data_IF_901215207340
#
_entry.id   IF_901215207340
#
_cell.length_a   1.000
_cell.length_b   1.000
_cell.length_c   1.000
_cell.angle_alpha   90.00
_cell.angle_beta   90.00
_cell.angle_gamma   90.00
#
_symmetry.space_group_name_H-M   'P 1'
#
loop_
_entity.id
_entity.type
_entity.pdbx_description
1 polymer ?
#
# COMPACT_ATOMS: atom_id res chain seq x y z
N UNK A 1 6.91 9.93 3.82
CA UNK A 1 6.30 10.62 3.44
C UNK A 1 4.86 9.90 3.82
N UNK A 2 4.11 10.78 4.59
CA UNK A 2 2.59 10.17 5.33
C UNK A 2 1.47 10.81 4.03
N UNK A 3 0.88 9.91 4.16
CA UNK A 3 -0.68 10.70 3.13
C UNK A 3 -1.60 10.32 2.84
N UNK A 4 -2.98 10.68 2.80
CA UNK A 4 -4.42 9.88 2.10
C UNK A 4 -4.18 10.05 0.70
N UNK A 5 -4.65 9.28 0.49
CA UNK A 5 -5.20 9.18 -0.94
C UNK A 5 -6.83 8.17 -1.33
N UNK A 6 -7.83 9.18 -1.72
CA UNK A 6 -9.07 8.95 -2.10
C UNK A 6 -8.95 7.90 -3.34
N UNK A 7 -9.51 6.57 -3.55
CA UNK A 7 -9.69 5.75 -4.47
C UNK A 7 -10.87 5.96 -4.62
N UNK A 8 -10.81 5.41 -6.21
CA UNK A 8 -12.10 5.05 -7.19
C UNK A 8 -13.23 4.94 -6.99
N UNK A 9 -13.02 4.05 -5.79
CA UNK A 9 -14.71 3.87 -5.04
C UNK A 9 -15.06 4.46 -3.96
N UNK A 10 -14.07 5.48 -3.48
CA UNK A 10 -14.63 6.70 -2.65
C UNK A 10 -14.29 6.68 -1.36
N UNK A 11 -13.59 5.15 -1.19
CA UNK A 11 -13.12 5.30 -0.12
C UNK A 11 -11.36 5.86 0.26
N UNK A 12 -11.23 6.67 2.03
CA UNK A 12 -9.88 6.80 1.91
C UNK A 12 -8.73 6.47 2.41
N UNK A 13 -7.58 5.82 1.49
CA UNK A 13 -6.41 5.17 2.57
C UNK A 13 -5.80 6.16 2.88
N UNK A 14 -4.95 5.52 4.17
CA UNK A 14 -3.47 6.29 4.33
C UNK A 14 -2.48 5.59 4.00
N UNK A 15 -1.22 6.24 3.30
CA UNK A 15 -0.04 5.43 2.88
C UNK A 15 1.04 6.35 3.54
N UNK A 16 1.55 5.38 4.20
CA UNK A 16 2.82 6.05 5.34
C UNK A 16 4.26 4.96 4.33
N UNK A 17 5.10 5.50 3.76
CA UNK A 17 6.61 5.39 3.46
C UNK A 17 7.82 4.86 4.61
N UNK A 18 8.08 3.95 4.48
CA UNK A 18 8.57 2.98 5.89
C UNK A 18 9.91 2.79 5.35
N UNK A 19 10.35 2.47 4.05
CA UNK A 19 11.69 2.70 3.38
C UNK A 19 12.12 2.61 1.96
N UNK A 20 13.19 3.15 1.55
CA UNK A 20 13.34 2.46 0.27
C UNK A 20 14.46 1.55 0.42
N UNK A 21 14.36 0.85 -0.99
CA UNK A 21 14.53 -0.87 -0.80
C UNK A 21 16.01 0.23 -2.12
N UNK A 22 16.72 -1.45 -1.79
CA UNK A 22 17.90 -1.56 -2.44
C UNK A 22 18.23 -1.26 -3.92
N UNK A 23 17.22 -1.71 -4.38
CA UNK A 23 17.07 -2.00 -5.93
C UNK A 23 16.08 -0.53 -6.75
N UNK A 24 16.00 0.21 -5.84
CA UNK A 24 15.56 1.37 -6.23
C UNK A 24 13.46 1.61 -5.95
N UNK A 25 12.92 0.15 -5.45
CA UNK A 25 11.59 0.84 -5.25
C UNK A 25 11.71 1.61 -3.58
N UNK A 26 10.82 1.55 -3.14
CA UNK A 26 10.04 1.90 -1.50
C UNK A 26 9.12 0.72 -1.28
N UNK A 27 8.99 0.51 0.32
CA UNK A 27 8.29 -0.54 1.28
C UNK A 27 7.27 0.99 1.79
N UNK A 28 6.08 0.71 2.02
CA UNK A 28 4.78 1.46 2.10
C UNK A 28 3.89 0.33 2.88
N UNK A 29 3.15 1.21 3.79
CA UNK A 29 2.22 0.95 5.18
C UNK A 29 0.71 1.28 4.50
N UNK A 30 0.02 0.54 3.79
CA UNK A 30 -1.65 1.26 3.45
C UNK A 30 -2.47 0.75 3.82
N UNK A 31 -3.06 1.62 5.01
CA UNK A 31 -4.28 1.49 5.93
C UNK A 31 -5.77 1.99 5.67
N UNK A 32 -6.67 0.77 5.18
CA UNK A 32 -7.85 1.31 4.70
C UNK A 32 -8.73 1.19 5.86
N UNK A 33 -9.92 2.17 6.19
CA UNK A 33 -10.79 2.63 6.92
C UNK A 33 -11.40 1.73 8.08
N UNK A 34 -11.50 0.47 6.69
CA UNK A 34 -12.27 -1.03 7.50
C UNK A 34 -11.32 -1.71 8.22
N UNK A 35 -10.18 -1.11 8.70
CA UNK A 35 -9.55 -2.03 9.38
C UNK A 35 -8.49 -3.05 8.84
N UNK A 36 -8.54 -2.84 7.26
CA UNK A 36 -7.41 -3.43 6.29
C UNK A 36 -6.49 -2.82 6.42
N UNK A 37 -4.97 -3.68 6.59
CA UNK A 37 -3.97 -3.03 6.77
C UNK A 37 -3.10 -3.81 5.98
N UNK A 38 -2.48 -3.63 4.58
CA UNK A 38 -1.35 -3.68 3.67
C UNK A 38 0.14 -3.06 4.00
N UNK A 39 1.26 -4.04 4.11
CA UNK A 39 2.39 -3.77 3.99
C UNK A 39 3.41 -4.09 2.79
N UNK A 40 3.22 -3.22 1.58
CA UNK A 40 3.78 -3.69 0.35
C UNK A 40 4.89 -3.02 -0.16
N UNK A 41 5.76 -3.93 -1.04
CA UNK A 41 6.92 -3.29 -1.72
C UNK A 41 6.82 -2.88 -3.27
N UNK A 42 6.49 -1.74 -3.50
CA UNK A 42 6.65 -1.31 -4.82
C UNK A 42 7.77 -1.04 -5.30
N UNK A 43 7.87 -1.57 -6.41
CA UNK A 43 9.16 -1.48 -7.66
C UNK A 43 8.76 -0.35 -8.14
N UNK A 44 10.02 0.29 -8.82
CA UNK A 44 10.09 1.40 -9.60
C UNK A 44 9.18 1.05 -11.33
N UNK A 45 9.45 0.25 -11.85
CA UNK A 45 8.12 -0.07 -12.68
C UNK A 45 6.54 -0.04 -12.23
N UNK A 46 6.32 -0.44 -11.07
CA UNK A 46 5.10 -0.46 -10.53
C UNK A 46 4.58 -1.61 -10.04
N UNK A 47 5.97 -2.97 -10.47
CA UNK A 47 5.19 -4.17 -9.86
C UNK A 47 5.35 -4.19 -8.23
N UNK A 48 4.27 -4.64 -7.99
CA UNK A 48 3.98 -4.59 -6.20
C UNK A 48 3.78 -6.10 -5.73
N UNK A 49 4.31 -6.41 -4.29
CA UNK A 49 4.19 -7.17 -3.62
C UNK A 49 4.03 -6.90 -1.58
N UNK A 50 2.62 -8.09 -1.64
CA UNK A 50 2.54 -8.20 -0.83
C UNK A 50 3.55 -9.00 0.49
N UNK A 51 3.92 -7.90 1.38
CA UNK A 51 5.08 -8.44 2.64
C UNK A 51 4.40 -8.99 3.48
N UNK A 52 3.28 -7.98 3.96
CA UNK A 52 2.27 -8.76 5.20
C UNK A 52 0.71 -7.99 5.34
N UNK A 53 -0.28 -8.90 5.55
CA UNK A 53 -1.44 -7.83 5.81
C UNK A 53 -1.72 -7.88 7.19
N UNK A 54 -2.96 -7.59 7.25
CA UNK A 54 -3.81 -7.41 8.81
C UNK A 54 -4.82 -6.58 8.84
N UNK A 55 -5.84 -7.14 9.80
CA UNK A 55 -7.59 -7.31 9.74
C UNK A 55 -7.23 -6.61 11.28
N UNK A 56 -7.77 -5.58 11.44
CA UNK A 56 -8.06 -5.00 13.17
C UNK A 56 -7.01 -5.06 14.01
N UNK A 57 -5.37 -4.76 13.14
CA UNK A 57 -4.61 -4.57 13.76
C UNK A 57 -3.82 -6.17 14.12
N UNK A 58 -4.63 -7.47 13.38
CA UNK A 58 -4.21 -9.17 13.65
C UNK A 58 -3.57 -9.61 12.58
N UNK A 59 -2.66 -10.26 12.12
CA UNK A 59 -2.21 -11.31 10.78
C UNK A 59 -3.29 -11.65 10.38
N UNK A 60 -3.82 -11.31 9.04
CA UNK A 60 -4.73 -11.49 7.96
C UNK A 60 -3.90 -12.23 6.46
N UNK A 61 -4.58 -13.29 6.08
CA UNK A 61 -4.02 -13.23 4.72
C UNK A 61 -4.84 -12.72 3.92
N UNK A 62 -4.36 -11.55 3.60
CA UNK A 62 -5.42 -10.79 2.46
C UNK A 62 -5.18 -10.36 1.32
N UNK A 63 -6.09 -10.14 0.38
CA UNK A 63 -5.78 -9.81 -1.24
C UNK A 63 -5.43 -8.38 -1.15
N UNK A 64 -4.52 -8.52 -2.58
CA UNK A 64 -4.99 -6.57 -2.24
C UNK A 64 -6.25 -6.51 -3.45
N UNK A 65 -7.05 -5.20 -2.89
CA UNK A 65 -8.11 -4.89 -3.53
C UNK A 65 -8.15 -4.23 -5.21
N UNK A 66 -8.95 -4.36 -5.55
CA UNK A 66 -8.50 -4.26 -6.90
C UNK A 66 -8.23 -2.68 -7.60
N UNK A 67 -8.72 -1.47 -6.27
CA UNK A 67 -8.18 -0.28 -6.27
C UNK A 67 -6.49 -0.37 -5.66
N UNK A 68 -6.06 -1.00 -5.18
CA UNK A 68 -4.90 -0.57 -4.85
C UNK A 68 -3.44 -0.88 -5.89
N UNK A 69 -4.01 -1.64 -7.21
CA UNK A 69 -2.91 -0.95 -8.19
C UNK A 69 -2.83 0.39 -8.56
N UNK A 70 -3.95 1.16 -8.58
CA UNK A 70 -4.17 2.87 -8.46
C UNK A 70 -3.33 3.41 -7.70
N UNK A 71 -3.68 2.68 -6.56
CA UNK A 71 -2.54 3.50 -5.43
C UNK A 71 -1.01 2.89 -5.65
N UNK A 72 -0.48 1.87 -5.67
CA UNK A 72 0.47 1.55 -6.23
C UNK A 72 1.47 2.06 -7.03
N UNK A 73 0.36 2.42 -8.27
CA UNK A 73 1.29 3.04 -9.14
C UNK A 73 1.52 4.55 -9.49
N UNK A 74 0.85 5.14 -7.93
CA UNK A 74 1.03 6.38 -7.53
C UNK A 74 2.13 6.97 -7.11
N UNK A 75 2.57 5.67 -5.84
CA UNK A 75 3.31 5.74 -5.40
C UNK A 75 4.72 5.30 -5.78
N UNK A 76 4.80 4.45 -7.13
CA UNK A 76 5.98 4.12 -7.79
C UNK A 76 6.42 5.46 -8.41
N UNK A 77 6.30 6.59 -8.49
CA UNK A 77 6.71 7.78 -8.72
C UNK A 77 7.05 8.75 -8.05
N UNK A 78 7.08 8.49 -6.54
CA UNK A 78 7.08 9.56 -5.45
C UNK A 78 8.92 9.52 -5.36
#
# INVERSE_FOLDING_TARGET
MEGTIEVYTGEEVNVEHIKALGDGGARFDITAEDGRKWRVDVARDGDTEIVTSWHDGKLADLELPEWAGDVTARLARV
#
